data_IF_600619711982
#
_entry.id   IF_600619711982
#
_cell.length_a   1.000
_cell.length_b   1.000
_cell.length_c   1.000
_cell.angle_alpha   90.00
_cell.angle_beta   90.00
_cell.angle_gamma   90.00
#
_symmetry.space_group_name_H-M   'P 1'
#
loop_
_entity.id
_entity.type
_entity.pdbx_description
1 polymer ?
#
# COMPACT_ATOMS: atom_id res chain seq x y z
N UNK A 1 46.55 -4.60 -1.63
CA UNK A 1 45.30 -4.04 -1.35
C UNK A 1 44.91 -2.83 -0.37
N UNK A 2 43.68 -2.56 -0.40
CA UNK A 2 43.02 -1.60 0.89
C UNK A 2 42.82 -2.84 2.03
N UNK A 3 43.29 -2.50 3.57
CA UNK A 3 42.93 -3.27 4.44
C UNK A 3 41.51 -2.90 4.89
N UNK A 4 40.65 -3.41 5.21
CA UNK A 4 39.50 -3.59 5.73
C UNK A 4 39.57 -3.45 7.35
N UNK A 5 38.45 -2.16 7.81
CA UNK A 5 38.50 -1.73 9.17
C UNK A 5 37.44 -2.35 9.37
N UNK A 6 36.81 -2.89 10.29
CA UNK A 6 35.42 -3.48 10.45
C UNK A 6 34.75 -2.92 11.54
N UNK A 7 33.40 -1.88 11.27
CA UNK A 7 32.95 -1.89 12.30
C UNK A 7 31.77 -2.86 13.23
N UNK A 8 31.76 -2.65 14.34
CA UNK A 8 31.39 -3.70 15.30
C UNK A 8 29.84 -3.44 14.74
N UNK A 9 29.62 -4.56 14.46
CA UNK A 9 27.92 -4.83 14.12
C UNK A 9 26.98 -5.12 15.38
N UNK A 10 26.65 -4.67 16.37
CA UNK A 10 26.33 -5.14 17.56
C UNK A 10 25.55 -4.04 17.96
N UNK A 11 25.88 -2.57 17.66
CA UNK A 11 24.99 -1.58 17.87
C UNK A 11 23.93 -1.76 16.95
N UNK A 12 23.73 -1.98 15.74
CA UNK A 12 23.04 -2.35 14.19
C UNK A 12 22.01 -3.56 14.01
N UNK A 13 22.54 -4.32 15.02
CA UNK A 13 21.89 -5.54 14.95
C UNK A 13 20.45 -5.51 15.31
N UNK A 14 20.44 -4.82 16.47
CA UNK A 14 18.76 -4.17 17.06
C UNK A 14 17.80 -3.67 15.96
N UNK A 15 18.47 -2.97 15.14
CA UNK A 15 17.47 -2.39 13.80
C UNK A 15 17.21 -3.27 12.59
N UNK A 16 17.54 -4.59 12.73
CA UNK A 16 17.54 -5.97 11.66
C UNK A 16 16.19 -6.86 12.51
N UNK A 17 15.08 -6.66 11.69
CA UNK A 17 13.67 -7.52 12.02
C UNK A 17 14.29 -8.82 12.41
N UNK A 18 13.53 -9.52 13.24
CA UNK A 18 13.95 -10.99 13.26
C UNK A 18 13.48 -11.80 12.17
N UNK A 19 14.00 -12.42 11.79
CA UNK A 19 13.35 -13.86 11.41
C UNK A 19 12.91 -14.76 11.81
N UNK A 20 11.66 -15.24 11.77
CA UNK A 20 10.91 -15.95 12.64
C UNK A 20 10.21 -17.18 11.80
N UNK A 21 10.44 -17.46 10.62
CA UNK A 21 10.13 -18.37 10.30
C UNK A 21 9.14 -17.77 8.94
N UNK A 22 8.57 -16.94 9.32
CA UNK A 22 7.45 -16.10 8.74
C UNK A 22 8.00 -15.56 7.17
N UNK A 23 7.46 -16.15 6.16
CA UNK A 23 7.67 -15.50 4.96
C UNK A 23 7.12 -14.05 4.63
N UNK A 24 6.77 -13.27 5.71
CA UNK A 24 6.21 -11.76 5.47
C UNK A 24 7.47 -11.16 5.88
N UNK A 25 8.09 -11.30 7.13
CA UNK A 25 8.90 -10.88 7.30
C UNK A 25 10.45 -11.03 6.53
N UNK A 26 10.30 -11.82 5.95
CA UNK A 26 11.87 -12.45 5.07
C UNK A 26 12.48 -10.94 4.21
N UNK A 27 11.15 -10.66 3.57
CA UNK A 27 11.95 -9.31 2.46
C UNK A 27 12.75 -7.89 3.55
N UNK A 28 11.66 -7.89 4.53
CA UNK A 28 12.34 -6.52 5.61
C UNK A 28 13.65 -6.97 6.18
N UNK A 29 14.09 -8.68 6.70
CA UNK A 29 15.10 -8.89 7.38
C UNK A 29 15.83 -8.85 6.51
N UNK A 30 16.16 -9.52 5.06
CA UNK A 30 17.08 -9.50 3.78
C UNK A 30 17.90 -8.21 3.64
N UNK A 31 16.41 -7.36 3.09
CA UNK A 31 17.24 -5.94 3.09
C UNK A 31 18.04 -5.27 3.77
N UNK A 32 17.63 -5.32 5.23
CA UNK A 32 18.10 -4.50 6.45
C UNK A 32 19.58 -5.20 7.12
N UNK A 33 19.36 -6.82 6.76
CA UNK A 33 20.48 -7.54 7.16
C UNK A 33 21.91 -7.26 5.78
N UNK A 34 20.91 -7.47 5.17
CA UNK A 34 22.23 -6.72 3.47
C UNK A 34 22.80 -5.72 3.53
N UNK A 35 22.36 -4.03 4.23
CA UNK A 35 22.64 -2.76 4.76
C UNK A 35 23.62 -2.98 5.45
N UNK A 36 22.98 -3.80 6.64
CA UNK A 36 23.84 -4.68 7.74
C UNK A 36 25.54 -4.68 7.41
N UNK A 37 25.51 -5.56 6.30
CA UNK A 37 26.74 -6.26 6.11
C UNK A 37 27.70 -5.04 4.68
N UNK A 38 27.07 -3.72 4.42
CA UNK A 38 27.43 -3.23 3.68
C UNK A 38 28.31 -2.31 4.66
N UNK A 39 27.47 -2.06 5.89
CA UNK A 39 28.38 -0.92 6.39
C UNK A 39 29.30 -1.43 7.31
N UNK A 40 29.24 -2.59 7.72
CA UNK A 40 30.61 -3.57 8.24
C UNK A 40 31.70 -3.94 7.59
N UNK A 41 31.20 -4.02 6.09
CA UNK A 41 32.34 -3.97 5.02
C UNK A 41 32.35 -5.64 4.77
N UNK A 42 31.49 -6.65 4.82
CA UNK A 42 31.73 -7.50 4.45
C UNK A 42 30.66 -8.27 3.66
N UNK A 43 29.81 -7.58 2.94
CA UNK A 43 28.78 -7.68 2.36
C UNK A 43 29.66 -8.83 1.11
N UNK A 44 30.44 -8.32 0.22
CA UNK A 44 31.09 -9.30 -0.75
C UNK A 44 31.44 -10.58 -0.36
N UNK A 45 31.81 -10.82 1.16
CA UNK A 45 31.66 -12.68 1.85
C UNK A 45 30.52 -12.91 1.47
N UNK A 46 29.47 -12.42 2.36
CA UNK A 46 28.35 -12.90 2.38
C UNK A 46 27.70 -12.90 1.46
N UNK A 47 27.57 -12.55 0.72
CA UNK A 47 26.88 -13.13 -0.87
C UNK A 47 27.68 -13.75 -1.64
N UNK A 48 29.17 -14.37 -1.60
CA UNK A 48 29.71 -14.99 -2.33
C UNK A 48 30.68 -14.29 -3.27
N UNK A 49 30.85 -13.15 -3.04
CA UNK A 49 31.62 -12.19 -4.57
C UNK A 49 33.47 -12.05 -4.33
N UNK A 50 33.27 -12.60 -2.73
CA UNK A 50 34.72 -12.68 -2.39
C UNK A 50 34.93 -14.07 -2.08
N UNK A 51 35.94 -14.72 -2.87
CA UNK A 51 36.23 -16.10 -2.57
C UNK A 51 37.24 -15.70 -1.33
N UNK A 52 37.06 -17.29 -0.69
CA UNK A 52 38.25 -17.76 0.39
C UNK A 52 39.75 -18.09 -0.49
N UNK A 53 41.13 -17.18 -0.02
CA UNK A 53 42.21 -17.51 -0.54
C UNK A 53 42.84 -19.11 -0.61
N UNK A 54 43.71 -19.47 -1.14
CA UNK A 54 43.66 -20.96 -1.51
C UNK A 54 44.94 -21.00 0.08
N UNK A 55 45.78 -19.89 -0.08
CA UNK A 55 47.26 -20.56 0.74
C UNK A 55 47.28 -18.58 1.51
N UNK A 56 47.51 -18.91 2.85
CA UNK A 56 47.55 -17.46 3.68
C UNK A 56 48.88 -17.05 3.47
N UNK A 57 49.01 -15.99 3.14
CA UNK A 57 49.94 -15.29 3.08
C UNK A 57 51.71 -15.57 4.26
N UNK A 58 52.93 -15.90 4.04
CA UNK A 58 53.32 -16.03 4.96
C UNK A 58 53.77 -14.73 5.90
N UNK A 59 53.16 -14.99 7.34
CA UNK A 59 53.46 -13.80 7.81
C UNK A 59 52.68 -12.77 7.55
N UNK A 60 51.73 -11.47 8.55
CA UNK A 60 51.65 -10.84 9.21
C UNK A 60 51.21 -10.85 10.45
N UNK A 61 51.98 -10.53 11.28
CA UNK A 61 51.47 -10.35 12.75
C UNK A 61 50.12 -9.11 12.73
N UNK A 62 48.98 -9.24 13.18
CA UNK A 62 47.75 -8.25 13.36
C UNK A 62 48.16 -6.93 13.34
N UNK A 63 48.12 -6.35 12.33
CA UNK A 63 48.21 -5.10 12.01
C UNK A 63 46.99 -4.30 12.73
N UNK A 64 47.05 -3.42 13.65
CA UNK A 64 46.40 -2.70 14.44
C UNK A 64 46.82 -1.38 14.04
N UNK A 65 46.16 -0.77 13.46
CA UNK A 65 46.07 0.81 13.36
C UNK A 65 45.07 1.86 14.50
N UNK A 66 46.04 1.80 15.66
CA UNK A 66 45.20 1.98 17.19
C UNK A 66 44.94 0.81 17.51
N UNK A 67 43.31 1.04 17.98
CA UNK A 67 42.45 0.27 19.01
C UNK A 67 41.27 -1.14 17.89
N UNK A 68 41.70 -0.64 16.55
CA UNK A 68 41.01 -0.98 15.34
C UNK A 68 41.91 -2.05 15.20
N UNK A 69 41.51 -3.32 14.81
CA UNK A 69 42.32 -4.94 13.96
C UNK A 69 41.82 -4.47 12.37
N UNK A 70 43.03 -4.86 11.76
CA UNK A 70 42.88 -4.52 10.13
C UNK A 70 42.86 -6.30 9.53
N UNK A 71 42.35 -6.33 8.64
CA UNK A 71 42.02 -7.36 7.92
C UNK A 71 42.03 -7.57 6.44
N UNK A 72 43.13 -8.61 5.94
CA UNK A 72 43.33 -8.48 4.65
C UNK A 72 42.86 -9.57 3.93
N UNK A 73 41.39 -9.91 3.94
CA UNK A 73 41.01 -11.14 3.39
C UNK A 73 40.85 -11.37 1.86
N UNK A 74 41.47 -11.10 1.16
CA UNK A 74 41.63 -11.32 -0.17
C UNK A 74 43.34 -11.92 -0.20
N UNK A 75 44.11 -11.68 0.58
CA UNK A 75 45.37 -11.92 0.60
C UNK A 75 45.71 -13.13 1.86
N UNK A 76 44.64 -13.07 2.73
CA UNK A 76 44.95 -13.80 3.85
C UNK A 76 43.71 -15.04 4.03
N UNK A 77 43.47 -16.27 4.05
CA UNK A 77 42.21 -17.02 4.39
C UNK A 77 42.39 -17.36 5.48
N UNK A 78 42.73 -16.69 6.61
CA UNK A 78 42.46 -16.97 8.34
C UNK A 78 41.34 -15.43 8.39
N UNK A 79 42.09 -13.87 7.71
CA UNK A 79 41.64 -12.96 7.92
C UNK A 79 39.89 -13.16 7.93
N UNK A 80 39.68 -14.10 5.94
CA UNK A 80 38.51 -14.28 5.54
C UNK A 80 37.49 -14.87 6.22
N UNK A 81 38.16 -15.92 6.92
CA UNK A 81 37.56 -16.93 7.96
C UNK A 81 37.38 -16.34 9.28
N UNK A 82 37.96 -15.32 9.70
CA UNK A 82 37.21 -14.51 10.81
C UNK A 82 36.46 -13.90 10.23
N UNK A 83 36.39 -12.63 9.44
CA UNK A 83 35.27 -11.98 8.85
C UNK A 83 34.17 -12.80 8.23
N UNK A 84 34.48 -14.45 8.06
CA UNK A 84 33.11 -14.94 7.40
C UNK A 84 32.56 -15.77 8.62
N UNK A 85 33.12 -15.98 9.84
CA UNK A 85 32.99 -16.01 11.18
C UNK A 85 31.65 -15.20 12.05
N UNK A 86 32.62 -13.84 11.80
CA UNK A 86 32.09 -12.99 12.81
C UNK A 86 30.43 -12.54 11.60
N UNK A 87 30.77 -12.35 10.91
CA UNK A 87 29.51 -12.32 9.88
C UNK A 87 28.41 -13.39 9.82
N UNK A 88 28.70 -14.29 9.96
CA UNK A 88 27.77 -15.81 10.17
C UNK A 88 27.58 -15.74 11.55
N UNK A 89 27.87 -15.17 12.62
CA UNK A 89 27.84 -15.05 14.31
C UNK A 89 26.42 -13.59 14.09
N UNK A 90 27.06 -12.58 13.22
CA UNK A 90 25.89 -12.23 13.21
C UNK A 90 24.68 -12.03 12.51
N UNK A 91 24.18 -12.56 11.08
CA UNK A 91 23.35 -13.33 10.85
C UNK A 91 22.56 -14.59 11.63
N UNK A 92 23.21 -15.21 12.55
CA UNK A 92 22.53 -15.61 13.61
C UNK A 92 21.97 -15.03 14.66
N UNK A 93 22.58 -14.01 14.97
CA UNK A 93 21.68 -13.01 15.97
C UNK A 93 20.52 -12.73 15.37
N UNK A 94 19.95 -12.36 14.26
CA UNK A 94 18.88 -12.32 13.42
C UNK A 94 17.80 -13.00 12.93
N UNK A 95 18.37 -14.19 13.58
CA UNK A 95 17.24 -15.03 13.44
C UNK A 95 16.41 -16.14 14.53
N UNK A 96 15.42 -16.58 14.48
CA UNK A 96 14.55 -17.06 16.16
C UNK A 96 15.74 -17.91 16.74
N UNK A 97 15.65 -18.60 17.33
CA UNK A 97 16.27 -19.72 18.14
C UNK A 97 16.60 -21.07 17.55
N UNK A 98 14.98 -21.27 16.84
CA UNK A 98 14.94 -22.38 16.34
C UNK A 98 15.63 -22.30 15.12
N UNK A 99 15.57 -21.21 14.24
CA UNK A 99 16.04 -21.35 12.68
C UNK A 99 17.62 -21.34 12.86
N UNK A 100 18.34 -20.55 14.51
CA UNK A 100 19.72 -20.36 14.48
C UNK A 100 20.17 -21.45 14.94
N UNK A 101 19.07 -22.91 15.35
CA UNK A 101 19.49 -23.87 16.16
C UNK A 101 19.74 -24.95 14.55
N UNK A 102 18.71 -24.70 13.66
CA UNK A 102 18.47 -25.20 12.22
C UNK A 102 19.67 -25.58 11.55
N UNK A 103 20.63 -23.90 11.34
CA UNK A 103 21.50 -23.69 10.44
C UNK A 103 22.79 -23.12 11.38
N UNK A 104 23.08 -24.58 13.16
CA UNK A 104 24.27 -24.47 13.47
C UNK A 104 25.39 -24.55 12.53
N UNK A 105 25.74 -25.61 11.73
CA UNK A 105 26.98 -26.43 11.66
C UNK A 105 26.78 -25.48 9.87
N UNK A 106 26.20 -24.72 9.41
CA UNK A 106 26.30 -24.28 8.06
C UNK A 106 27.42 -23.27 7.54
N UNK A 107 28.51 -23.72 6.92
CA UNK A 107 29.71 -22.39 6.99
C UNK A 107 30.02 -22.94 5.36
N UNK A 108 30.50 -22.00 4.57
CA UNK A 108 30.73 -20.60 5.41
C UNK A 108 29.48 -19.82 5.67
N UNK A 109 29.81 -18.28 5.93
CA UNK A 109 28.37 -17.26 6.13
C UNK A 109 27.40 -17.20 4.77
N UNK A 110 28.75 -17.17 3.35
CA UNK A 110 28.06 -17.56 2.19
C UNK A 110 26.85 -18.42 1.87
N UNK A 111 27.41 -19.62 2.67
CA UNK A 111 26.57 -20.99 2.44
C UNK A 111 25.28 -20.88 3.47
N UNK A 112 25.93 -20.08 4.09
CA UNK A 112 24.07 -20.22 5.16
C UNK A 112 23.32 -19.01 4.59
N UNK A 113 23.48 -18.08 4.41
CA UNK A 113 22.87 -17.03 3.35
C UNK A 113 22.22 -17.19 2.26
N UNK A 114 22.98 -17.97 1.06
CA UNK A 114 22.18 -18.62 0.53
C UNK A 114 21.32 -19.90 0.67
N UNK A 115 21.50 -20.61 1.66
CA UNK A 115 20.42 -21.94 2.06
C UNK A 115 19.02 -21.00 2.38
N UNK A 116 19.21 -20.18 3.13
CA UNK A 116 18.17 -19.15 3.67
C UNK A 116 17.55 -18.58 2.87
N UNK A 117 18.45 -16.99 2.03
CA UNK A 117 17.43 -16.99 0.73
C UNK A 117 17.02 -18.18 -0.52
N UNK A 118 17.46 -18.87 -0.33
CA UNK A 118 16.85 -20.24 -1.40
C UNK A 118 15.49 -20.38 -0.91
N UNK A 119 15.65 -21.13 0.54
CA UNK A 119 14.49 -21.49 1.58
C UNK A 119 13.57 -20.68 1.45
N UNK A 120 13.16 -19.53 1.20
CA UNK A 120 12.21 -18.53 1.36
C UNK A 120 11.85 -17.93 0.06
N UNK A 121 12.53 -17.91 -0.79
CA UNK A 121 12.69 -17.81 -2.84
C UNK A 121 12.09 -18.91 -3.74
N UNK A 122 12.23 -19.87 -3.11
CA UNK A 122 11.66 -20.84 -3.66
C UNK A 122 10.36 -20.58 -4.31
N UNK A 123 10.01 -20.95 -5.74
CA UNK A 123 8.95 -20.37 -6.36
C UNK A 123 8.22 -22.00 -6.66
N UNK A 124 7.63 -22.25 -5.19
CA UNK A 124 6.66 -23.22 -4.77
C UNK A 124 5.63 -23.00 -5.43
N UNK A 125 4.67 -23.73 -5.70
CA UNK A 125 2.72 -23.27 -5.66
C UNK A 125 2.65 -22.78 -4.99
N UNK A 126 2.78 -23.43 -3.09
CA UNK A 126 1.99 -22.38 -2.78
C UNK A 126 2.48 -20.69 -2.35
N UNK A 127 3.50 -20.71 -2.66
CA UNK A 127 4.27 -19.22 -2.75
C UNK A 127 3.65 -18.74 -3.57
N UNK A 128 3.64 -18.78 -4.51
CA UNK A 128 2.67 -18.63 -6.23
C UNK A 128 1.44 -18.14 -5.50
N UNK A 129 0.86 -18.85 -4.76
CA UNK A 129 -0.92 -18.91 -4.53
C UNK A 129 -0.84 -17.89 -3.37
N UNK A 130 0.14 -17.58 -2.61
CA UNK A 130 -0.11 -16.55 -1.07
C UNK A 130 0.44 -15.06 -2.21
N UNK A 131 1.09 -15.30 -3.08
CA UNK A 131 1.45 -13.89 -3.30
C UNK A 131 0.28 -13.44 -4.42
N UNK A 132 -0.10 -14.11 -5.33
CA UNK A 132 -1.67 -14.26 -5.94
C UNK A 132 -2.61 -13.70 -5.01
N UNK A 133 -2.58 -14.08 -3.80
CA UNK A 133 -3.61 -13.75 -2.80
C UNK A 133 -3.55 -12.24 -2.54
N UNK A 134 -2.26 -12.09 -1.80
CA UNK A 134 -1.98 -10.83 -1.46
C UNK A 134 -1.81 -9.77 -2.75
N UNK A 135 -1.78 -10.41 -3.82
CA UNK A 135 -1.98 -9.17 -4.58
C UNK A 135 -3.68 -8.54 -5.28
N UNK A 136 -3.91 -10.06 -5.45
CA UNK A 136 -5.62 -9.62 -5.97
C UNK A 136 -6.42 -9.92 -4.68
N UNK A 137 -6.20 -10.00 -3.34
CA UNK A 137 -6.96 -9.38 -2.86
C UNK A 137 -7.10 -8.44 -1.67
N UNK A 138 -5.49 -7.72 -1.82
CA UNK A 138 -5.14 -6.72 -0.80
C UNK A 138 -6.24 -5.14 -0.86
N UNK A 139 -6.59 -4.58 -0.01
CA UNK A 139 -7.55 -3.61 0.33
C UNK A 139 -6.56 -2.18 0.80
N UNK A 140 -7.73 -1.09 0.44
CA UNK A 140 -7.04 0.05 1.05
C UNK A 140 -7.56 0.25 2.15
N UNK A 141 -6.60 1.02 3.52
CA UNK A 141 -7.36 0.73 4.83
C UNK A 141 -7.78 2.30 4.70
N UNK A 142 -8.40 3.09 4.67
CA UNK A 142 -8.84 4.44 4.73
C UNK A 142 -7.97 5.23 5.62
N UNK A 143 -7.79 4.85 6.74
CA UNK A 143 -6.91 5.69 8.05
C UNK A 143 -5.72 5.57 7.85
N UNK A 144 -5.08 4.73 6.59
CA UNK A 144 -3.32 5.10 6.60
C UNK A 144 -3.60 5.99 5.05
N UNK A 145 -2.16 6.89 5.09
CA UNK A 145 -2.15 7.39 4.19
C UNK A 145 -2.33 6.54 2.51
N UNK A 146 -2.84 6.85 1.65
CA UNK A 146 -2.67 6.75 -0.09
C UNK A 146 -1.44 6.16 -0.24
N UNK A 147 -0.07 6.77 -0.43
CA UNK A 147 0.82 6.63 -0.19
C UNK A 147 1.27 5.11 0.28
N UNK A 148 0.79 4.40 1.41
CA UNK A 148 0.80 3.02 2.09
C UNK A 148 0.16 1.97 1.40
N UNK A 149 -0.95 2.46 0.53
CA UNK A 149 -1.52 1.59 -0.49
C UNK A 149 -0.82 1.34 -1.67
N UNK A 150 -0.21 2.27 -1.82
CA UNK A 150 0.07 2.21 -3.46
C UNK A 150 1.48 1.65 -3.43
N UNK A 151 2.33 2.13 -2.11
CA UNK A 151 3.53 0.98 -1.85
C UNK A 151 3.29 -0.64 -1.58
N UNK A 152 2.36 -0.53 -1.01
CA UNK A 152 1.74 -2.02 -0.54
C UNK A 152 1.66 -3.18 -2.37
N UNK A 153 0.32 -2.64 -3.26
CA UNK A 153 0.35 -2.70 -4.74
C UNK A 153 1.72 -2.99 -5.05
N UNK A 154 2.62 -1.50 -5.45
CA UNK A 154 3.94 -2.02 -5.97
C UNK A 154 4.69 -2.75 -5.02
N UNK A 155 4.61 -3.52 -4.06
CA UNK A 155 5.39 -4.66 -3.78
C UNK A 155 5.27 -5.47 -3.85
N UNK A 156 3.49 -5.92 -3.48
CA UNK A 156 3.01 -7.37 -3.93
C UNK A 156 3.18 -7.60 -6.33
N UNK A 157 3.34 -6.52 -6.75
CA UNK A 157 3.35 -6.72 -7.89
C UNK A 157 4.98 -7.12 -8.07
N UNK A 158 5.88 -6.26 -7.38
CA UNK A 158 7.37 -6.87 -7.30
C UNK A 158 7.35 -8.52 -6.93
N UNK A 159 7.01 -8.43 -5.55
CA UNK A 159 6.93 -10.01 -5.46
C UNK A 159 6.04 -11.32 -6.17
N UNK A 160 5.26 -10.82 -7.13
CA UNK A 160 4.77 -11.67 -8.28
C UNK A 160 5.99 -12.09 -9.62
N UNK A 161 6.33 -10.89 -9.96
CA UNK A 161 7.68 -10.73 -10.66
C UNK A 161 9.24 -11.68 -10.67
N UNK A 162 9.24 -12.15 -8.90
CA UNK A 162 9.84 -12.48 -8.51
C UNK A 162 9.90 -14.23 -8.71
N UNK A 163 8.24 -14.79 -8.65
CA UNK A 163 7.89 -15.98 -9.18
C UNK A 163 7.36 -16.03 -10.75
N UNK A 164 8.25 -15.29 -11.36
CA UNK A 164 8.29 -14.98 -12.55
C UNK A 164 6.52 -14.77 -13.15
N UNK A 165 5.57 -14.42 -12.32
CA UNK A 165 4.42 -14.17 -12.51
C UNK A 165 3.95 -12.38 -12.57
N UNK A 166 5.23 -11.75 -13.78
CA UNK A 166 4.94 -10.68 -13.74
C UNK A 166 2.95 -9.84 -14.14
N UNK A 167 2.57 -8.94 -13.20
CA UNK A 167 1.70 -8.32 -13.93
C UNK A 167 1.75 -7.21 -15.34
N UNK A 168 0.66 -7.26 -16.16
CA UNK A 168 1.31 -6.05 -16.91
C UNK A 168 0.71 -4.71 -16.47
N UNK A 169 1.50 -3.29 -16.59
CA UNK A 169 1.12 -2.01 -16.15
C UNK A 169 -0.08 -1.79 -15.70
N UNK A 170 -1.07 -2.15 -16.85
CA UNK A 170 -2.41 -2.03 -16.21
C UNK A 170 -3.19 -2.66 -15.52
N UNK A 171 -2.43 -3.83 -15.79
CA UNK A 171 -3.27 -5.05 -14.56
C UNK A 171 -3.09 -4.44 -13.06
N UNK A 172 -1.75 -3.88 -12.52
CA UNK A 172 -1.03 -3.17 -11.59
C UNK A 172 -2.42 -2.08 -11.17
N UNK A 173 -2.24 -0.86 -12.54
CA UNK A 173 -3.37 0.18 -12.32
C UNK A 173 -4.90 -0.32 -11.98
N UNK A 174 -5.17 -1.47 -12.75
CA UNK A 174 -6.55 -1.72 -12.37
C UNK A 174 -7.03 -2.29 -10.76
N UNK A 175 -5.69 -2.86 -10.08
CA UNK A 175 -5.62 -3.46 -9.17
C UNK A 175 -5.64 -2.77 -8.18
N UNK A 176 -4.37 -1.59 -8.54
CA UNK A 176 -4.62 0.19 -7.70
C UNK A 176 -6.14 0.42 -7.30
N UNK A 177 -7.00 0.91 -8.38
CA UNK A 177 -7.92 1.49 -8.05
C UNK A 177 -9.32 0.47 -7.89
N UNK A 178 -8.95 -0.86 -8.20
CA UNK A 178 -10.30 -1.71 -7.37
C UNK A 178 -10.12 -2.01 -6.03
N UNK A 179 -9.03 -1.76 -5.32
CA UNK A 179 -8.51 -2.49 -4.02
C UNK A 179 -8.91 -1.08 -3.10
N UNK A 180 -9.09 0.18 -3.55
CA UNK A 180 -9.31 1.32 -3.19
C UNK A 180 -10.97 1.34 -2.47
N UNK A 181 -10.61 1.64 -0.90
CA UNK A 181 -11.75 1.79 -0.29
C UNK A 181 -12.77 2.33 -1.22
N UNK A 182 -14.18 2.33 -0.03
CA UNK A 182 -15.95 2.47 -0.38
C UNK A 182 -15.58 4.77 -0.84
N UNK A 183 -14.64 5.09 0.44
CA UNK A 183 -14.92 6.71 0.58
C UNK A 183 -13.88 7.03 -0.54
N UNK A 184 -13.14 6.45 -1.38
CA UNK A 184 -12.80 6.69 -2.54
C UNK A 184 -13.72 6.62 -3.91
N UNK A 185 -14.58 6.12 -3.56
CA UNK A 185 -15.55 5.54 -5.23
C UNK A 185 -15.39 6.86 -5.75
N UNK A 186 -15.79 8.36 -5.57
CA UNK A 186 -15.76 9.74 -6.77
C UNK A 186 -14.66 9.21 -7.24
N UNK A 187 -13.56 9.33 -7.01
CA UNK A 187 -12.37 9.35 -7.74
C UNK A 187 -11.63 8.36 -8.37
N UNK A 188 -12.36 6.98 -8.03
CA UNK A 188 -11.92 6.12 -8.70
C UNK A 188 -12.98 5.56 -9.85
N UNK A 189 -14.13 6.26 -9.85
CA UNK A 189 -15.56 5.89 -10.71
C UNK A 189 -14.94 7.00 -11.79
N UNK A 190 -14.60 8.33 -11.59
CA UNK A 190 -13.76 8.71 -12.59
C UNK A 190 -12.66 8.69 -13.25
N UNK A 191 -11.53 8.02 -12.80
CA UNK A 191 -10.92 6.98 -13.33
C UNK A 191 -10.90 5.86 -13.70
N UNK A 192 -12.09 5.00 -13.75
CA UNK A 192 -12.02 3.84 -14.00
C UNK A 192 -13.03 3.63 -15.80
N UNK A 193 -14.06 5.11 -15.42
CA UNK A 193 -14.70 5.84 -16.43
C UNK A 193 -14.01 6.87 -17.43
N UNK A 194 -13.05 7.09 -17.23
CA UNK A 194 -12.32 7.69 -18.50
C UNK A 194 -12.17 7.44 -19.72
N UNK A 195 -12.78 8.36 -20.68
CA UNK A 195 -12.73 7.77 -22.16
C UNK A 195 -11.01 6.91 -22.87
N UNK A 196 -10.47 7.51 -21.94
CA UNK A 196 -8.63 7.23 -22.57
C UNK A 196 -8.08 5.98 -21.33
N UNK A 197 -7.85 5.46 -21.58
CA UNK A 197 -6.70 4.24 -20.73
C UNK A 197 -6.04 5.33 -19.92
N UNK A 198 -5.96 5.03 -18.63
CA UNK A 198 -4.94 5.76 -17.21
C UNK A 198 -3.52 5.16 -17.55
N UNK A 199 -2.87 5.38 -17.56
CA UNK A 199 -1.21 5.04 -16.81
C UNK A 199 -1.44 4.66 -15.71
N UNK A 200 -0.43 4.04 -15.35
CA UNK A 200 -0.05 3.59 -13.71
C UNK A 200 0.63 5.33 -12.93
N UNK A 201 1.43 5.91 -13.72
CA UNK A 201 1.70 7.19 -13.17
C UNK A 201 0.63 8.22 -13.19
N UNK A 202 -0.46 8.31 -13.80
CA UNK A 202 -1.37 9.34 -13.63
C UNK A 202 -1.94 8.79 -12.78
N UNK A 203 -2.73 7.39 -12.51
CA UNK A 203 -3.49 7.40 -11.74
C UNK A 203 -2.90 7.40 -10.73
N UNK A 204 -1.97 7.32 -10.04
CA UNK A 204 -1.21 7.24 -8.91
C UNK A 204 -1.60 8.41 -8.38
N UNK A 205 -0.52 9.65 -9.58
CA UNK A 205 -0.70 11.41 -9.35
C UNK A 205 -2.17 11.58 -8.72
N UNK A 206 -3.32 11.09 -9.28
CA UNK A 206 -4.90 11.38 -9.32
C UNK A 206 -4.77 11.29 -7.79
N UNK A 207 -4.71 10.21 -7.32
CA UNK A 207 -4.56 9.32 -5.82
C UNK A 207 -4.19 10.25 -4.87
N UNK A 208 -2.99 10.73 -4.99
CA UNK A 208 -2.30 11.59 -4.12
C UNK A 208 -2.59 13.22 -3.96
N UNK A 209 -3.12 13.77 -5.09
CA UNK A 209 -4.33 15.04 -5.19
C UNK A 209 -5.04 15.12 -4.79
N UNK A 210 -5.85 13.91 -4.82
CA UNK A 210 -7.31 13.36 -3.81
C UNK A 210 -7.01 13.60 -2.66
N UNK A 211 -5.90 12.63 -2.43
CA UNK A 211 -5.41 12.47 -0.61
C UNK A 211 -5.54 14.12 -0.10
N UNK A 212 -4.23 15.10 -0.83
CA UNK A 212 -4.49 16.36 -0.76
C UNK A 212 -6.08 17.02 -0.11
N UNK A 213 -6.80 16.91 -1.37
CA UNK A 213 -8.06 17.80 -1.70
C UNK A 213 -8.95 16.88 -0.10
N UNK A 214 -8.98 15.93 0.00
CA UNK A 214 -10.21 15.29 1.21
C UNK A 214 -9.38 16.00 2.55
N UNK A 215 -7.87 16.37 2.72
CA UNK A 215 -7.18 16.91 4.01
C UNK A 215 -7.98 18.50 4.14
N UNK A 216 -7.93 19.50 2.95
CA UNK A 216 -7.82 20.26 3.07
C UNK A 216 -9.17 21.10 3.40
N UNK A 217 -10.26 19.74 3.24
CA UNK A 217 -11.90 20.12 3.58
C UNK A 217 -12.49 19.76 4.69
N UNK A 218 -11.09 19.02 5.56
CA UNK A 218 -11.41 18.99 6.95
C UNK A 218 -11.13 20.27 8.00
N UNK A 219 -9.62 20.86 7.18
CA UNK A 219 -9.60 21.92 8.20
C UNK A 219 -10.42 23.32 8.16
N UNK A 220 -11.01 23.39 7.08
CA UNK A 220 -12.39 24.43 7.07
C UNK A 220 -13.40 24.47 8.26
N UNK A 221 -12.78 24.92 9.17
CA UNK A 221 -14.02 25.37 10.30
C UNK A 221 -13.94 26.82 9.77
N UNK A 222 -15.37 27.31 9.66
CA UNK A 222 -16.13 28.54 9.00
C UNK A 222 -15.21 29.79 9.83
N UNK A 223 -13.73 29.69 10.03
CA UNK A 223 -13.43 30.66 10.60
C UNK A 223 -13.38 32.15 9.67
N UNK A 224 -14.40 32.83 10.31
CA UNK A 224 -14.50 33.88 9.55
C UNK A 224 -13.39 34.83 9.48
N UNK A 225 -12.26 34.87 8.27
CA UNK A 225 -11.20 35.57 7.49
C UNK A 225 -12.14 36.01 6.36
N UNK A 226 -12.46 37.26 6.91
CA UNK A 226 -12.64 38.35 5.69
C UNK A 226 -11.04 38.16 5.34
N UNK A 227 -11.34 37.87 3.63
CA UNK A 227 -10.66 38.73 2.96
C UNK A 227 -11.17 38.64 1.52
N UNK A 228 -11.17 39.77 1.11
CA UNK A 228 -11.74 40.79 -0.13
C UNK A 228 -11.51 40.38 -1.44
N UNK A 229 -11.68 39.29 -2.20
CA UNK A 229 -12.14 38.84 -3.31
C UNK A 229 -13.28 38.24 -4.00
N UNK A 230 -14.14 37.72 -3.34
CA UNK A 230 -15.19 37.28 -4.43
C UNK A 230 -16.56 38.22 -4.25
N UNK A 231 -16.67 38.10 -6.21
CA UNK A 231 -17.18 38.44 -6.51
C UNK A 231 -18.60 38.31 -6.06
N UNK A 232 -19.08 38.66 -4.98
CA UNK A 232 -20.84 38.70 -4.13
C UNK A 232 -21.64 38.81 -5.46
N UNK A 233 -22.56 37.57 -5.64
CA UNK A 233 -23.66 37.76 -6.75
C UNK A 233 -24.27 38.63 -5.95
N UNK A 234 -24.57 39.93 -6.93
CA UNK A 234 -25.65 41.07 -5.73
C UNK A 234 -26.85 40.32 -5.39
N UNK A 235 -27.47 40.21 -4.27
CA UNK A 235 -28.77 39.82 -3.72
C UNK A 235 -29.92 41.35 -4.22
N UNK A 236 -30.82 40.84 -5.14
CA UNK A 236 -31.54 41.45 -5.74
C UNK A 236 -32.36 42.35 -4.61
N UNK A 237 -31.92 43.80 -4.28
CA UNK A 237 -32.18 44.19 -3.68
C UNK A 237 -33.66 44.83 -3.87
N UNK A 238 -34.93 45.68 -3.35
CA UNK A 238 -35.80 46.09 -3.59
C UNK A 238 -36.08 46.56 -4.86
N UNK A 239 -36.96 46.11 -5.98
CA UNK A 239 -37.26 46.34 -7.17
C UNK A 239 -37.80 48.02 -7.13
N UNK A 240 -38.62 48.57 -6.10
CA UNK A 240 -38.95 49.83 -6.27
C UNK A 240 -38.47 50.43 -6.20
N UNK A 241 -37.11 50.59 -4.83
CA UNK A 241 -36.46 51.75 -4.59
C UNK A 241 -35.07 51.34 -4.74
N UNK A 242 -34.41 50.11 -4.85
CA UNK A 242 -33.45 49.93 -5.19
C UNK A 242 -32.45 49.23 -3.76
N UNK A 243 -32.85 49.90 -2.41
CA UNK A 243 -32.38 49.24 -1.15
C UNK A 243 -32.58 48.03 -0.92
N UNK A 244 -31.36 47.68 -0.39
CA UNK A 244 -31.46 45.98 0.56
C UNK A 244 -32.03 45.67 1.48
N UNK A 245 -32.86 45.36 2.01
CA UNK A 245 -33.31 44.56 3.01
C UNK A 245 -34.90 44.19 3.17
N UNK A 246 -35.43 44.42 2.32
CA UNK A 246 -36.87 44.46 2.26
C UNK A 246 -37.49 43.81 0.91
N UNK A 247 -38.54 43.26 0.41
CA UNK A 247 -39.22 43.34 -0.76
C UNK A 247 -40.22 44.25 -1.39
N UNK A 248 -40.31 44.62 -2.51
CA UNK A 248 -40.99 45.39 -3.41
C UNK A 248 -42.72 45.81 -2.81
N UNK A 249 -43.11 44.22 -2.05
CA UNK A 249 -43.98 44.48 -1.48
C UNK A 249 -44.29 45.32 -0.07
N UNK A 250 -43.23 45.11 0.61
CA UNK A 250 -43.03 45.82 1.88
C UNK A 250 -42.20 47.45 1.99
N UNK A 251 -42.15 48.05 0.66
CA UNK A 251 -40.96 49.00 0.44
C UNK A 251 -41.80 50.25 1.02
N UNK A 252 -40.66 50.88 1.93
CA UNK A 252 -41.60 52.50 2.60
C UNK A 252 -41.87 53.47 1.96
N UNK A 253 -41.20 53.42 0.83
CA UNK A 253 -41.62 54.31 -0.32
C UNK A 253 -42.65 53.56 -1.49
N UNK A 254 -43.41 53.46 -1.50
CA UNK A 254 -44.25 53.19 -2.54
C UNK A 254 -44.24 54.03 -3.63
N UNK A 255 -44.72 53.09 -5.20
CA UNK A 255 -44.57 54.44 -5.96
C UNK A 255 -46.28 55.11 -6.14
N UNK A 256 -46.10 56.19 -6.05
CA UNK A 256 -47.61 57.42 -6.17
C UNK A 256 -48.06 57.07 -7.58
N UNK A 257 -48.97 56.31 -7.87
CA UNK A 257 -50.15 56.70 -8.46
C UNK A 257 -50.96 55.97 -8.84
N UNK A 258 -52.46 56.34 -9.14
CA UNK A 258 -53.50 55.56 -9.51
C UNK A 258 -54.33 54.96 -9.46
N UNK A 259 -55.90 54.93 -8.79
CA UNK A 259 -56.90 53.88 -9.12
C UNK A 259 -57.47 53.73 -10.27
N UNK A 260 -57.66 52.33 -9.88
CA UNK A 260 -58.52 52.01 -10.69
C UNK A 260 -59.45 50.32 -10.59
N UNK A 261 -60.48 50.08 -9.78
CA UNK A 261 -61.28 49.10 -9.81
C UNK A 261 -60.43 47.23 -9.83
N UNK A 262 -61.28 46.36 -9.64
CA UNK A 262 -62.13 45.94 -8.73
C UNK A 262 -62.06 44.55 -8.56
N UNK A 263 -61.85 44.09 -7.14
CA UNK A 263 -62.62 43.21 -6.38
C UNK A 263 -63.53 41.96 -6.87
N UNK A 264 -63.41 40.20 -6.87
CA UNK A 264 -64.65 40.23 -6.44
C UNK A 264 -63.90 38.28 -5.70
N UNK A 265 -63.45 38.74 -4.52
CA UNK A 265 -64.86 38.10 -3.57
C UNK A 265 -64.48 36.20 -3.71
N UNK A 266 -65.23 36.04 -2.32
CA UNK A 266 -64.53 34.01 -1.83
C UNK A 266 -65.46 33.20 -1.82
N UNK A 267 -65.58 32.61 -1.55
CA UNK A 267 -66.74 31.51 -0.73
C UNK A 267 -66.15 29.64 -1.11
N UNK A 268 -65.80 29.12 0.55
CA UNK A 268 -65.75 28.00 0.45
C UNK A 268 -66.62 26.82 -0.27
N UNK A 269 -66.59 25.68 -0.26
CA UNK A 269 -67.45 24.62 -0.46
C UNK A 269 -66.94 23.04 -0.80
N UNK A 270 -66.83 22.44 0.50
CA UNK A 270 -66.13 21.05 0.19
C UNK A 270 -67.45 20.14 -0.65
N UNK A 271 -66.96 19.01 -1.12
CA UNK A 271 -67.56 17.67 -1.05
C UNK A 271 -66.82 16.40 -1.77
N UNK A 272 -66.96 15.56 -0.70
CA UNK A 272 -66.09 14.09 -1.40
C UNK A 272 -66.73 13.00 -2.48
N UNK A 273 -66.07 12.13 -3.31
CA UNK A 273 -66.17 11.04 -3.51
C UNK A 273 -65.76 9.94 -4.34
N UNK A 274 -65.13 9.19 -3.94
CA UNK A 274 -65.15 7.92 -4.98
C UNK A 274 -63.20 7.06 -4.92
N UNK A 275 -63.16 5.64 -4.99
CA UNK A 275 -63.64 4.91 -4.43
C UNK A 275 -62.29 3.53 -3.60
N UNK A 276 -62.64 3.10 -2.55
CA UNK A 276 -61.54 1.94 -2.29
C UNK A 276 -62.11 0.78 -2.96
N UNK A 277 -60.63 -0.16 -3.26
CA UNK A 277 -61.08 -1.26 -3.81
C UNK A 277 -60.25 -2.00 -3.32
N UNK A 278 -60.65 -3.05 -2.29
CA UNK A 278 -59.99 -3.90 -1.67
C UNK A 278 -59.77 -5.20 -1.77
N UNK A 279 -58.51 -6.12 -1.24
CA UNK A 279 -59.11 -7.72 -1.91
C UNK A 279 -57.47 -8.63 -2.20
N UNK A 280 -56.56 -8.76 -1.90
CA UNK A 280 -55.65 -9.89 -1.27
C UNK A 280 -56.84 -10.84 -1.03
N UNK A 281 -56.23 -12.53 -1.07
CA UNK A 281 -54.75 -12.81 -0.46
C UNK A 281 -54.73 -14.15 -1.10
N UNK A 282 -53.71 -14.80 -0.76
CA UNK A 282 -52.79 -16.33 -0.81
C UNK A 282 -52.01 -16.52 -0.90
N UNK A 283 -51.05 -17.68 -1.17
CA UNK A 283 -50.59 -18.55 -0.31
C UNK A 283 -49.09 -18.88 -0.09
N UNK A 284 -48.34 -19.81 1.23
CA UNK A 284 -47.00 -19.81 1.23
C UNK A 284 -47.05 -21.33 0.61
N UNK A 285 -45.69 -21.37 0.66
CA UNK A 285 -45.04 -23.37 0.81
C UNK A 285 -43.64 -22.75 -0.27
N UNK A 286 -42.53 -23.08 0.33
CA UNK A 286 -41.69 -23.96 1.00
C UNK A 286 -40.79 -24.56 0.06
N UNK A 287 -39.44 -24.48 0.12
CA UNK A 287 -38.26 -25.88 -0.33
C UNK A 287 -38.29 -25.64 -1.45
N UNK A 288 -36.88 -26.15 -1.96
CA UNK A 288 -36.01 -27.03 -2.17
C UNK A 288 -34.23 -26.77 -2.66
N UNK A 289 -33.72 -27.61 -1.99
CA UNK A 289 -32.00 -27.66 -2.37
C UNK A 289 -32.02 -28.65 -3.54
N UNK A 290 -31.08 -28.38 -3.85
CA UNK A 290 -30.50 -29.34 -4.86
C UNK A 290 -28.88 -28.64 -5.29
N UNK A 291 -27.92 -29.63 -4.39
CA UNK A 291 -26.72 -30.08 -4.80
C UNK A 291 -26.23 -31.07 -5.90
N UNK A 292 -25.46 -31.14 -6.46
CA UNK A 292 -24.89 -32.14 -6.96
C UNK A 292 -24.99 -32.20 -8.79
N UNK A 293 -24.26 -31.68 -9.47
CA UNK A 293 -23.73 -32.58 -10.96
C UNK A 293 -22.20 -32.76 -11.19
N UNK A 294 -21.76 -33.98 -10.47
CA UNK A 294 -20.65 -34.57 -10.69
C UNK A 294 -20.79 -35.31 -12.34
N UNK A 295 -19.79 -34.91 -13.13
CA UNK A 295 -18.93 -35.94 -13.57
C UNK A 295 -17.92 -36.60 -13.91
N UNK A 296 -17.69 -38.21 -13.85
CA UNK A 296 -16.78 -38.35 -13.70
C UNK A 296 -16.10 -39.41 -14.63
N UNK A 297 -15.51 -38.61 -15.49
CA UNK A 297 -14.57 -39.74 -16.73
C UNK A 297 -13.19 -38.81 -17.54
N UNK A 298 -12.04 -38.61 -17.14
CA UNK A 298 -11.17 -38.89 -18.16
C UNK A 298 -10.17 -40.18 -17.48
N UNK A 299 -10.03 -41.28 -18.13
CA UNK A 299 -9.23 -42.28 -17.76
C UNK A 299 -8.00 -41.52 -18.52
N UNK A 300 -6.85 -41.94 -17.90
CA UNK A 300 -5.39 -41.87 -19.11
C UNK A 300 -4.53 -43.33 -18.25
N UNK A 301 -4.25 -43.72 -19.36
CA UNK A 301 -3.43 -44.65 -19.16
C UNK A 301 -1.70 -43.98 -19.30
N UNK A 302 -1.38 -44.88 -18.41
CA UNK A 302 0.18 -44.45 -18.94
C UNK A 302 0.92 -45.90 -18.93
N UNK A 303 1.44 -46.15 -20.50
CA UNK A 303 2.83 -47.23 -20.46
C UNK A 303 4.09 -46.31 -19.95
#
# INVERSE_FOLDING_TARGET
MPARSIQNPSALIGNVPTLDGSSVTFPSWRTRLEELFAIVGVHDIVTGGLLRPETDYKESKPLTQGSQRLYYAEESGSDWDTLSDMARATLKMTLSIDLAMRYKETKPVSLLFKTICDAYEKNTRARRMMLQDSFWCARHDPNKPIATWISRIRNTASDLKSVKLTPADQQVCDRLLRGLDESWKPIRDHLVYSPNEISLDDAIGALEAHEVSMQVSFDQTPETFASSAVTRKKKPGCWNCGQVGHHSSACPNPPAKNKAKARFEARAGAVSVARLGDGGPSEDEEEEEEEDDFDPEIDVVWA
#
